data_IF_339027101082
#
_entry.id   IF_339027101082
#
_cell.length_a   1.000
_cell.length_b   1.000
_cell.length_c   1.000
_cell.angle_alpha   90.00
_cell.angle_beta   90.00
_cell.angle_gamma   90.00
#
_symmetry.space_group_name_H-M   'P 1'
#
loop_
_entity.id
_entity.type
_entity.pdbx_description
1 polymer ?
#
# COMPACT_ATOMS: atom_id res chain seq x y z
N UNK A 1 15.03 3.58 -15.79
CA UNK A 1 14.19 2.07 -15.46
C UNK A 1 13.42 2.04 -14.04
N UNK A 2 12.08 1.72 -14.19
CA UNK A 2 11.44 1.40 -13.26
C UNK A 2 12.23 0.32 -12.13
N UNK A 3 12.78 0.81 -11.21
CA UNK A 3 13.57 -0.42 -10.38
C UNK A 3 12.19 -1.45 -9.74
N UNK A 4 12.82 -2.29 -10.12
CA UNK A 4 12.14 -3.37 -9.11
C UNK A 4 12.16 -3.28 -7.39
N UNK A 5 10.64 -3.24 -7.24
CA UNK A 5 10.67 -2.64 -5.66
C UNK A 5 9.54 -3.77 -5.08
N UNK A 6 10.66 -4.62 -4.25
CA UNK A 6 10.04 -5.58 -3.78
C UNK A 6 9.90 -5.50 -2.25
N UNK A 7 8.39 -5.91 -1.88
CA UNK A 7 7.80 -5.32 -0.80
C UNK A 7 7.55 -6.62 0.33
N UNK A 8 8.13 -6.95 1.03
CA UNK A 8 7.46 -7.98 1.79
C UNK A 8 6.22 -7.74 2.78
N UNK A 9 5.03 -8.98 2.63
CA UNK A 9 3.67 -8.98 2.97
C UNK A 9 4.20 -9.71 4.52
N UNK A 10 3.38 -9.02 5.53
CA UNK A 10 2.94 -9.71 6.47
C UNK A 10 2.00 -10.75 6.41
N UNK A 11 1.67 -11.59 7.60
CA UNK A 11 1.04 -12.91 7.11
C UNK A 11 -0.18 -12.81 7.27
N UNK A 12 -0.77 -11.18 7.64
CA UNK A 12 -1.87 -10.73 7.94
C UNK A 12 -2.24 -10.45 6.46
N UNK A 13 -1.40 -9.40 5.62
CA UNK A 13 -1.74 -8.67 4.26
C UNK A 13 -2.20 -10.40 3.34
N UNK A 14 -0.81 -11.34 3.65
CA UNK A 14 -1.16 -12.04 2.66
C UNK A 14 -2.35 -12.94 2.81
N UNK A 15 -3.27 -13.09 4.11
CA UNK A 15 -4.50 -13.70 4.19
C UNK A 15 -5.27 -13.45 3.82
N UNK A 16 -5.33 -11.82 3.85
CA UNK A 16 -6.53 -10.89 3.31
C UNK A 16 -6.69 -11.04 1.68
N UNK A 17 -5.24 -10.88 1.45
CA UNK A 17 -4.96 -11.19 -0.26
C UNK A 17 -5.61 -12.52 -0.78
N UNK A 18 -5.20 -13.65 0.46
CA UNK A 18 -6.24 -15.09 -0.02
C UNK A 18 -7.47 -15.32 -0.59
N UNK A 19 -8.01 -14.22 0.72
CA UNK A 19 -9.60 -14.14 0.79
C UNK A 19 -9.88 -13.59 0.07
N UNK A 20 -9.13 -12.75 -0.44
CA UNK A 20 -9.71 -11.48 -2.03
C UNK A 20 -9.65 -12.44 -3.25
N UNK A 21 -8.38 -13.27 -3.08
CA UNK A 21 -8.58 -14.21 -4.26
C UNK A 21 -9.87 -15.43 -4.80
N UNK A 22 -10.12 -15.67 -2.90
CA UNK A 22 -11.73 -16.42 -3.43
C UNK A 22 -12.54 -15.88 -4.10
N UNK A 23 -12.82 -14.35 -4.00
CA UNK A 23 -14.02 -13.11 -4.67
C UNK A 23 -13.39 -13.12 -5.60
N UNK A 24 -12.05 -12.72 -6.00
CA UNK A 24 -12.15 -12.20 -7.59
C UNK A 24 -11.79 -13.49 -8.41
N UNK A 25 -11.61 -14.72 -8.09
CA UNK A 25 -11.53 -16.00 -8.81
C UNK A 25 -10.67 -16.03 -9.97
N UNK A 26 -10.73 -16.53 -10.95
CA UNK A 26 -10.37 -16.32 -12.04
C UNK A 26 -9.92 -14.37 -12.85
N UNK A 27 -9.99 -13.89 -12.15
CA UNK A 27 -9.38 -12.18 -12.48
C UNK A 27 -7.99 -12.32 -12.86
N UNK A 28 -7.10 -11.57 -13.87
CA UNK A 28 -5.77 -11.21 -13.60
C UNK A 28 -5.51 -9.77 -12.58
N UNK A 29 -6.31 -9.36 -12.42
CA UNK A 29 -6.65 -8.38 -11.24
C UNK A 29 -6.56 -8.92 -9.77
N UNK A 30 -6.03 -9.30 -8.69
CA UNK A 30 -6.14 -8.71 -7.66
C UNK A 30 -7.37 -7.93 -6.82
N UNK A 31 -7.26 -6.84 -7.46
CA UNK A 31 -8.62 -5.95 -7.22
C UNK A 31 -9.10 -5.70 -8.56
N UNK A 32 -9.86 -6.72 -8.78
CA UNK A 32 -11.01 -6.47 -9.88
C UNK A 32 -11.74 -5.40 -9.53
N UNK A 33 -12.59 -4.75 -11.15
CA UNK A 33 -13.78 -3.83 -11.02
C UNK A 33 -14.91 -3.98 -11.10
N UNK A 34 -15.89 -4.22 -9.82
CA UNK A 34 -17.26 -4.73 -9.56
C UNK A 34 -17.75 -4.76 -10.92
N UNK A 35 -17.50 -3.93 -12.04
CA UNK A 35 -18.50 -3.78 -13.08
C UNK A 35 -17.75 -4.80 -14.43
N UNK A 36 -16.81 -5.05 -14.28
CA UNK A 36 -15.79 -5.80 -15.20
C UNK A 36 -14.43 -6.29 -14.36
N UNK A 37 -14.34 -7.68 -14.26
CA UNK A 37 -13.29 -8.52 -14.03
C UNK A 37 -12.42 -8.49 -14.62
N UNK A 38 -12.05 -8.06 -16.28
CA UNK A 38 -11.15 -7.36 -17.09
C UNK A 38 -10.62 -6.30 -16.81
N UNK A 39 -11.11 -5.56 -15.34
CA UNK A 39 -9.95 -3.94 -15.77
C UNK A 39 -9.72 -4.11 -14.49
N UNK A 40 -8.93 -2.96 -13.78
CA UNK A 40 -8.37 -3.08 -12.46
C UNK A 40 -9.73 -1.92 -11.74
N UNK A 41 -9.44 -2.20 -10.18
CA UNK A 41 -10.80 -1.38 -9.79
C UNK A 41 -10.00 0.18 -9.43
N UNK A 42 -10.33 1.13 -10.08
CA UNK A 42 -10.67 2.54 -9.43
C UNK A 42 -10.16 3.04 -8.29
N UNK A 43 -9.33 3.93 -8.19
CA UNK A 43 -9.07 4.70 -6.71
C UNK A 43 -10.15 5.00 -6.04
N UNK A 44 -10.96 5.83 -6.75
CA UNK A 44 -12.15 6.00 -6.42
C UNK A 44 -13.49 4.92 -5.90
N UNK A 45 -13.12 3.84 -6.16
CA UNK A 45 -14.03 2.93 -5.51
C UNK A 45 -13.20 2.83 -3.86
N UNK A 46 -12.32 2.87 -3.96
CA UNK A 46 -11.76 2.34 -2.47
C UNK A 46 -11.90 3.86 -1.53
N UNK A 47 -12.18 4.88 -1.87
CA UNK A 47 -12.25 6.17 -1.21
C UNK A 47 -14.10 6.09 -1.42
N UNK A 48 -15.00 5.76 -2.39
CA UNK A 48 -16.17 5.03 -1.86
C UNK A 48 -16.62 3.98 -0.78
N UNK A 49 -15.86 3.47 -0.42
CA UNK A 49 -15.58 2.09 0.72
C UNK A 49 -15.89 2.66 2.08
N UNK A 50 -14.50 3.68 2.05
CA UNK A 50 -14.83 4.42 2.75
C UNK A 50 -15.34 5.00 3.57
N UNK A 51 -16.37 5.92 2.52
CA UNK A 51 -17.09 6.78 3.05
C UNK A 51 -18.47 5.85 3.64
N UNK A 52 -18.45 4.42 2.93
CA UNK A 52 -19.75 3.72 3.08
C UNK A 52 -19.47 3.23 4.77
N UNK A 53 -18.46 2.40 5.27
CA UNK A 53 -18.15 2.45 6.74
C UNK A 53 -18.13 3.83 7.32
N UNK A 54 -18.19 4.80 7.15
CA UNK A 54 -18.52 6.21 7.84
C UNK A 54 -17.19 6.92 7.78
N UNK A 55 -16.06 6.90 7.36
CA UNK A 55 -15.23 7.87 7.27
C UNK A 55 -15.24 8.75 6.29
N UNK A 56 -15.02 10.25 6.52
CA UNK A 56 -14.51 11.07 5.62
C UNK A 56 -13.60 11.90 4.68
N UNK A 57 -13.37 10.55 3.76
CA UNK A 57 -12.03 10.46 2.62
C UNK A 57 -11.63 12.55 2.52
N UNK A 58 -12.57 13.36 3.05
CA UNK A 58 -11.99 14.59 2.92
C UNK A 58 -11.28 15.10 4.04
N UNK A 59 -11.31 14.49 5.07
CA UNK A 59 -11.14 15.24 6.43
C UNK A 59 -10.39 13.79 7.43
N UNK A 60 -10.49 12.91 7.10
CA UNK A 60 -10.14 11.80 8.30
C UNK A 60 -8.84 10.79 7.67
N UNK A 61 -9.69 9.83 6.29
CA UNK A 61 -9.12 9.04 5.52
C UNK A 61 -9.19 8.64 4.56
N UNK A 62 -7.95 9.34 3.51
CA UNK A 62 -8.35 8.79 2.18
C UNK A 62 -7.03 7.81 1.61
N UNK A 63 -7.63 6.87 0.49
CA UNK A 63 -6.54 6.10 0.04
C UNK A 63 -5.31 6.61 0.03
N UNK A 64 -5.05 7.95 -0.43
CA UNK A 64 -3.35 8.27 -0.19
C UNK A 64 -2.60 8.42 0.56
N UNK A 65 -3.95 9.24 2.49
CA UNK A 65 -2.92 9.36 3.27
C UNK A 65 -2.54 7.77 4.33
N UNK A 66 -3.04 6.87 3.49
CA UNK A 66 -3.26 5.53 4.23
C UNK A 66 -1.40 5.02 4.26
N UNK A 67 -0.70 5.64 3.01
CA UNK A 67 0.67 5.29 3.03
C UNK A 67 1.54 6.36 4.00
N UNK A 68 1.19 7.90 3.93
CA UNK A 68 1.70 8.47 5.31
C UNK A 68 1.62 8.41 6.98
N UNK A 69 0.00 8.00 6.89
CA UNK A 69 -0.21 7.36 7.80
C UNK A 69 0.67 6.00 8.54
N UNK A 70 0.73 4.39 7.54
CA UNK A 70 2.19 3.72 8.05
C UNK A 70 3.16 4.40 7.98
N UNK A 71 3.79 4.97 7.26
CA UNK A 71 5.04 5.50 7.43
C UNK A 71 5.20 6.55 9.20
N UNK A 72 4.22 7.13 9.37
CA UNK A 72 4.10 7.88 10.27
C UNK A 72 4.48 7.06 11.59
N UNK A 73 3.41 5.85 11.90
CA UNK A 73 2.90 5.17 13.08
C UNK A 73 4.27 4.02 12.55
N UNK A 74 5.05 3.94 11.42
CA UNK A 74 6.39 2.59 11.28
C UNK A 74 7.62 3.60 12.44
N UNK A 75 7.46 4.75 11.67
CA UNK A 75 8.53 5.81 12.59
C UNK A 75 8.14 5.82 14.08
N UNK A 76 7.00 6.05 14.78
CA UNK A 76 6.66 6.32 15.81
C UNK A 76 6.83 4.96 16.51
N UNK A 77 6.63 3.62 15.62
CA UNK A 77 6.70 2.60 16.85
C UNK A 77 8.05 1.80 17.69
N UNK A 78 9.48 2.45 16.61
CA UNK A 78 10.60 2.68 17.16
C UNK A 78 11.04 0.97 16.83
N UNK A 79 10.70 0.52 15.84
CA UNK A 79 10.62 -1.52 16.06
C UNK A 79 11.58 -1.62 14.47
N UNK A 80 11.57 -0.26 13.75
CA UNK A 80 12.16 -0.82 12.53
C UNK A 80 13.42 0.51 12.27
N UNK A 81 14.52 0.06 11.84
CA UNK A 81 15.42 1.13 10.66
C UNK A 81 14.55 1.77 10.27
N UNK A 82 15.14 3.29 10.20
CA UNK A 82 14.82 4.26 9.03
C UNK A 82 14.64 3.55 7.95
N UNK A 83 16.19 3.43 7.04
CA UNK A 83 16.64 2.72 6.13
C UNK A 83 15.33 1.86 5.28
N UNK A 84 14.88 0.76 6.56
CA UNK A 84 13.88 -0.13 6.27
C UNK A 84 12.50 0.47 5.67
N UNK A 85 12.40 1.21 6.73
CA UNK A 85 10.97 2.20 6.39
C UNK A 85 10.86 3.26 5.22
N UNK A 86 12.35 3.31 4.78
CA UNK A 86 12.08 4.09 3.12
C UNK A 86 12.13 3.27 2.27
N UNK A 87 12.78 2.35 2.47
CA UNK A 87 12.85 1.43 1.24
C UNK A 87 11.49 0.17 1.35
N UNK A 88 10.62 0.57 2.83
CA UNK A 88 8.80 0.07 2.33
C UNK A 88 8.34 0.68 1.07
N UNK A 89 8.57 2.13 1.99
CA UNK A 89 7.80 3.09 0.80
C UNK A 89 7.98 3.83 -0.46
N UNK A 90 9.20 2.66 -0.94
CA UNK A 90 9.67 3.03 -2.56
C UNK A 90 10.35 4.80 -2.70
N UNK A 91 10.75 5.00 -1.19
CA UNK A 91 11.46 6.46 -1.21
C UNK A 91 12.85 6.02 -1.87
N UNK A 92 13.30 6.14 -3.31
CA UNK A 92 14.57 6.23 -3.38
C UNK A 92 15.50 7.09 -2.51
N UNK A 93 16.20 6.79 -1.67
CA UNK A 93 17.21 7.98 -1.11
C UNK A 93 17.65 8.81 -2.37
N UNK A 94 17.27 10.16 -2.33
CA UNK A 94 17.76 11.01 -3.29
C UNK A 94 18.78 11.31 -2.56
N UNK A 95 19.45 11.64 -1.35
CA UNK A 95 20.34 11.90 -0.76
C UNK A 95 21.68 11.30 -1.22
N UNK A 96 22.25 11.53 -2.33
CA UNK A 96 23.29 11.34 -3.55
C UNK A 96 24.97 11.68 -2.18
N UNK A 97 24.69 11.57 -1.22
CA UNK A 97 25.41 11.46 -0.31
C UNK A 97 26.05 10.26 1.14
N UNK A 98 25.53 9.31 0.35
CA UNK A 98 26.52 8.26 1.75
C UNK A 98 26.56 6.99 0.85
N UNK A 99 27.68 7.11 -0.13
CA UNK A 99 28.25 5.84 -0.84
C UNK A 99 29.73 6.60 -0.15
N UNK A 100 29.94 6.11 0.60
CA UNK A 100 31.12 6.34 1.48
C UNK A 100 30.91 4.97 2.46
N UNK A 101 31.93 3.89 2.34
CA UNK A 101 32.37 2.95 3.42
C UNK A 101 31.29 2.57 4.74
N UNK A 102 31.05 1.23 4.32
CA UNK A 102 31.45 0.05 4.89
C UNK A 102 31.12 -1.03 4.24
#
# INVERSE_FOLDING_TARGET
>A
MKDEHLVPLSTQAVALLEQIKDITGESVFVFAGAHSMNKPMSENTINKALRVIGYDTKTEVCGHGLRTMACSALNESGLWSKDAIERQMSHKERNGVRAACT
#
